data_IF_855159688140
#
_entry.id   IF_855159688140
#
_cell.length_a   1.000
_cell.length_b   1.000
_cell.length_c   1.000
_cell.angle_alpha   90.00
_cell.angle_beta   90.00
_cell.angle_gamma   90.00
#
_symmetry.space_group_name_H-M   'P 1'
#
loop_
_entity.id
_entity.type
_entity.pdbx_description
1 polymer ?
#
# COMPACT_ATOMS: atom_id res chain seq x y z
N UNK A 1 26.85 10.37 6.11
CA UNK A 1 25.89 10.53 4.90
C UNK A 1 24.99 8.74 5.76
N UNK A 2 23.98 9.50 6.04
CA UNK A 2 23.01 8.60 6.05
C UNK A 2 22.64 7.94 4.50
N UNK A 3 22.75 6.61 3.81
CA UNK A 3 22.13 5.92 2.63
C UNK A 3 20.97 6.40 3.27
N UNK A 4 19.82 5.96 1.95
CA UNK A 4 18.72 5.96 1.71
C UNK A 4 18.10 4.72 2.24
N UNK A 5 17.72 4.00 2.80
CA UNK A 5 17.52 2.52 2.74
C UNK A 5 16.18 2.04 2.21
N UNK A 6 15.93 1.05 1.99
CA UNK A 6 14.42 0.59 1.41
C UNK A 6 13.62 0.84 2.84
N UNK A 7 12.33 1.50 2.58
CA UNK A 7 11.27 1.59 3.31
C UNK A 7 10.75 0.32 3.86
N UNK A 8 11.05 -0.82 3.00
CA UNK A 8 10.16 -2.31 3.22
C UNK A 8 11.52 -3.12 3.35
N UNK A 9 12.61 -3.07 2.93
CA UNK A 9 13.52 -4.49 3.22
C UNK A 9 14.75 -3.96 3.72
N UNK A 10 15.09 -2.39 3.99
CA UNK A 10 16.02 -2.17 5.07
C UNK A 10 17.88 -2.01 4.06
N UNK A 11 17.59 -2.39 3.02
CA UNK A 11 18.87 -2.50 1.65
C UNK A 11 18.98 -1.17 1.23
N UNK A 12 20.12 -0.51 1.38
CA UNK A 12 20.85 0.57 0.80
C UNK A 12 20.34 0.96 -0.78
N UNK A 13 19.94 1.96 -0.69
CA UNK A 13 19.37 2.13 -2.14
C UNK A 13 20.51 3.22 -3.03
N UNK A 14 21.00 2.71 -4.25
CA UNK A 14 21.65 3.00 -4.94
C UNK A 14 21.43 4.20 -6.34
N UNK A 15 20.26 3.98 -6.56
CA UNK A 15 19.88 4.82 -7.72
C UNK A 15 18.89 5.74 -7.21
N UNK A 16 19.15 7.21 -7.56
CA UNK A 16 18.78 8.61 -7.28
C UNK A 16 17.21 8.45 -6.76
N UNK A 17 16.43 7.81 -8.02
CA UNK A 17 15.19 7.62 -8.40
C UNK A 17 14.50 6.56 -7.05
N UNK A 18 15.36 5.20 -7.17
CA UNK A 18 14.92 4.73 -5.90
C UNK A 18 15.16 5.53 -4.44
N UNK A 19 15.62 5.92 -4.09
CA UNK A 19 16.40 7.13 -3.01
C UNK A 19 15.39 7.78 -2.73
N UNK A 20 14.66 9.10 -3.58
CA UNK A 20 13.46 9.18 -3.72
C UNK A 20 12.33 9.11 -3.36
N UNK A 21 12.17 7.74 -4.58
CA UNK A 21 10.75 6.96 -3.98
C UNK A 21 10.52 5.80 -2.38
N UNK A 22 12.05 5.86 -2.06
CA UNK A 22 12.35 5.39 -0.72
C UNK A 22 12.19 3.83 -0.83
N UNK A 23 12.32 3.04 -2.15
CA UNK A 23 11.87 1.66 -2.62
C UNK A 23 13.50 1.65 -3.39
N UNK A 24 13.42 0.28 -3.14
CA UNK A 24 14.06 -0.84 -4.31
C UNK A 24 12.90 -1.05 -5.43
N UNK A 25 13.19 -1.21 -6.69
CA UNK A 25 12.45 -1.41 -7.96
C UNK A 25 11.90 -2.87 -7.69
N UNK A 26 12.00 -3.47 -7.09
CA UNK A 26 10.97 -4.75 -6.65
C UNK A 26 10.29 -4.59 -5.24
N UNK A 27 10.66 -4.24 -4.80
CA UNK A 27 10.07 -3.82 -3.47
C UNK A 27 9.02 -2.36 -3.73
N UNK A 28 9.22 -2.34 -4.28
CA UNK A 28 7.98 -0.76 -5.11
C UNK A 28 6.89 -1.58 -5.68
N UNK A 29 7.25 -2.63 -6.44
CA UNK A 29 6.12 -3.23 -7.57
C UNK A 29 5.44 -4.08 -6.46
N UNK A 30 6.43 -4.91 -5.58
CA UNK A 30 5.25 -5.21 -4.47
C UNK A 30 4.71 -4.52 -3.07
N UNK A 31 4.61 -2.94 -3.24
CA UNK A 31 4.36 -2.02 -2.51
C UNK A 31 3.21 -1.59 -3.41
N UNK A 32 3.42 -1.05 -4.42
CA UNK A 32 2.18 -1.16 -5.34
C UNK A 32 0.94 -2.23 -5.70
N UNK A 33 1.52 -3.42 -5.68
CA UNK A 33 0.33 -4.23 -5.75
C UNK A 33 -0.51 -4.24 -4.45
N UNK A 34 0.34 -4.52 -3.52
CA UNK A 34 -0.34 -4.61 -2.19
C UNK A 34 -1.01 -3.24 -2.01
N UNK A 35 -1.11 -2.06 -2.76
CA UNK A 35 -1.97 -1.08 -2.61
C UNK A 35 -3.11 -1.33 -3.30
N UNK A 36 -2.85 -1.81 -4.25
CA UNK A 36 -3.91 -2.13 -5.49
C UNK A 36 -4.96 -2.96 -5.09
N UNK A 37 -4.28 -4.15 -3.80
CA UNK A 37 -5.39 -5.08 -3.40
C UNK A 37 -6.24 -4.47 -1.96
N UNK A 38 -5.34 -3.45 -1.00
CA UNK A 38 -5.97 -3.02 0.02
C UNK A 38 -7.00 -1.81 -0.77
N UNK A 39 -6.77 -1.30 -2.15
CA UNK A 39 -7.99 -0.67 -2.65
C UNK A 39 -9.16 -0.75 -2.67
N UNK A 40 -8.90 -1.86 -3.38
CA UNK A 40 -9.87 -2.83 -3.87
C UNK A 40 -10.51 -3.79 -2.49
N UNK A 41 -10.28 -3.66 -1.67
CA UNK A 41 -10.81 -4.04 -0.07
C UNK A 41 -11.55 -3.08 0.36
N UNK A 42 -11.48 -1.61 -0.29
CA UNK A 42 -12.54 -0.73 0.67
C UNK A 42 -14.00 -0.79 0.32
N UNK A 43 -14.82 -0.38 0.98
CA UNK A 43 -16.29 -0.26 0.85
C UNK A 43 -16.41 0.95 1.66
N UNK A 44 -16.85 1.68 0.68
CA UNK A 44 -17.42 2.97 1.07
C UNK A 44 -18.57 3.07 2.26
N UNK A 45 -18.76 4.26 3.21
CA UNK A 45 -19.39 4.22 4.14
C UNK A 45 -20.85 3.94 3.95
N UNK A 46 -21.44 4.26 2.87
CA UNK A 46 -22.57 4.04 2.35
C UNK A 46 -22.88 2.49 2.09
N UNK A 47 -21.89 1.93 1.06
CA UNK A 47 -21.93 0.28 0.79
C UNK A 47 -22.16 -0.16 2.58
N UNK A 48 -21.09 -0.05 3.35
CA UNK A 48 -21.11 -0.46 4.87
C UNK A 48 -22.29 -0.56 5.54
N UNK A 49 -23.32 0.43 5.54
CA UNK A 49 -24.39 1.04 5.62
C UNK A 49 -25.80 0.10 5.19
N UNK A 50 -25.70 -0.12 4.13
CA UNK A 50 -26.49 -1.29 3.08
C UNK A 50 -25.74 -2.71 3.39
N UNK A 51 -25.04 -2.79 3.84
CA UNK A 51 -24.26 -4.32 4.20
C UNK A 51 -25.08 -4.59 5.43
N UNK A 52 -24.92 -3.95 6.06
CA UNK A 52 -25.25 -3.31 7.53
C UNK A 52 -26.60 -3.75 7.83
N UNK A 53 -27.19 -3.07 7.18
CA UNK A 53 -28.98 -3.04 7.22
C UNK A 53 -29.56 -4.26 6.97
N UNK A 54 -28.98 -5.17 5.89
CA UNK A 54 -29.20 -6.28 5.15
C UNK A 54 -28.73 -7.49 6.32
N UNK A 55 -27.72 -7.19 6.90
CA UNK A 55 -27.59 -8.09 7.89
C UNK A 55 -28.51 -8.11 9.02
N UNK A 56 -28.63 -6.92 9.61
CA UNK A 56 -29.34 -6.98 10.85
C UNK A 56 -30.68 -7.39 10.78
N UNK A 57 -31.69 -7.34 9.56
CA UNK A 57 -32.61 -8.12 9.07
C UNK A 57 -33.88 -7.29 10.04
N UNK A 58 -34.28 -5.62 8.99
CA UNK A 58 -35.63 -5.45 8.88
C UNK A 58 -35.96 -4.94 7.45
#
# INVERSE_FOLDING_TARGET
MEGANCKRCGRPLKLAHSVEVGYGPTCRKKHDEAEAEFLKRQITIEEYAEFAEKAVGR
#
